data_IF_808898309335
#
_entry.id   IF_808898309335
#
_cell.length_a   1.000
_cell.length_b   1.000
_cell.length_c   1.000
_cell.angle_alpha   90.00
_cell.angle_beta   90.00
_cell.angle_gamma   90.00
#
_symmetry.space_group_name_H-M   'P 1'
#
loop_
_entity.id
_entity.type
_entity.pdbx_description
1 polymer ?
#
# COMPACT_ATOMS: atom_id res chain seq x y z
N UNK A 1 -27.73 6.67 49.28
CA UNK A 1 -28.52 6.55 48.03
C UNK A 1 -27.23 6.53 47.18
N UNK A 2 -26.87 5.29 46.40
CA UNK A 2 -25.86 4.99 45.13
C UNK A 2 -26.59 4.96 43.78
N UNK A 3 -26.32 5.76 42.96
CA UNK A 3 -27.14 4.81 41.41
C UNK A 3 -26.35 3.75 41.01
N UNK A 4 -27.19 2.76 40.81
CA UNK A 4 -26.46 1.28 40.16
C UNK A 4 -26.33 1.79 38.61
N UNK A 5 -24.87 1.55 37.63
CA UNK A 5 -24.61 1.95 36.60
C UNK A 5 -25.08 0.43 35.89
N UNK A 6 -26.46 0.96 35.37
CA UNK A 6 -26.34 -0.27 34.55
C UNK A 6 -25.71 -0.65 33.37
N UNK A 7 -25.24 -1.85 33.25
CA UNK A 7 -24.05 -1.84 31.72
C UNK A 7 -25.04 -2.35 30.73
N UNK A 8 -25.07 -1.47 29.84
CA UNK A 8 -25.88 -2.25 28.64
C UNK A 8 -25.64 -3.11 27.82
N UNK A 9 -26.07 -4.42 28.24
CA UNK A 9 -25.52 -5.71 26.97
C UNK A 9 -24.04 -5.22 25.56
N UNK A 10 -23.71 -6.12 26.12
CA UNK A 10 -22.33 -6.19 24.95
C UNK A 10 -23.63 -7.38 23.61
N UNK A 11 -23.36 -6.54 22.74
CA UNK A 11 -24.12 -7.75 21.36
C UNK A 11 -23.32 -8.70 21.77
N UNK A 12 -24.50 -10.54 21.26
CA UNK A 12 -23.37 -11.70 21.06
C UNK A 12 -22.69 -11.48 20.18
N UNK A 13 -21.07 -11.62 19.91
CA UNK A 13 -20.50 -12.59 19.23
C UNK A 13 -21.13 -13.05 18.08
N UNK A 14 -21.31 -12.61 17.19
CA UNK A 14 -21.96 -14.08 15.82
C UNK A 14 -21.18 -14.53 15.74
N UNK A 15 -21.47 -15.74 15.95
CA UNK A 15 -20.84 -17.08 16.14
C UNK A 15 -20.64 -17.80 14.61
N UNK A 16 -19.72 -17.18 14.06
CA UNK A 16 -18.83 -17.92 12.81
C UNK A 16 -18.90 -18.93 12.67
N UNK A 17 -19.66 -19.60 11.88
CA UNK A 17 -19.49 -20.94 11.42
C UNK A 17 -18.57 -20.84 10.04
N UNK A 18 -17.93 -21.29 10.28
CA UNK A 18 -16.87 -21.35 9.17
C UNK A 18 -18.17 -22.16 7.82
N UNK A 19 -18.20 -21.80 6.76
CA UNK A 19 -19.13 -22.64 5.96
C UNK A 19 -18.16 -23.87 5.26
N UNK A 20 -18.76 -24.88 5.07
CA UNK A 20 -18.00 -25.94 4.66
C UNK A 20 -17.96 -26.16 3.22
N UNK A 21 -18.80 -25.01 2.35
CA UNK A 21 -18.25 -24.77 1.37
C UNK A 21 -17.51 -23.53 0.73
N UNK A 22 -16.61 -23.36 1.51
CA UNK A 22 -15.16 -22.11 1.50
C UNK A 22 -13.93 -22.96 1.19
N UNK A 23 -13.76 -22.90 -0.58
CA UNK A 23 -12.75 -23.22 -1.29
C UNK A 23 -11.12 -22.12 -0.48
N UNK A 24 -10.25 -23.16 -0.33
CA UNK A 24 -9.21 -22.06 0.41
C UNK A 24 -8.13 -22.71 -0.27
N UNK A 25 -7.35 -22.11 -0.44
CA UNK A 25 -5.97 -21.93 -1.41
C UNK A 25 -4.82 -21.17 -0.26
N UNK A 26 -3.91 -22.09 0.01
CA UNK A 26 -2.64 -21.70 1.04
C UNK A 26 -1.56 -21.73 -0.23
N UNK A 27 -1.04 -20.60 -0.13
CA UNK A 27 0.85 -19.96 -0.71
C UNK A 27 1.51 -19.78 0.39
N UNK A 28 2.80 -19.62 -0.17
CA UNK A 28 3.53 -19.41 1.10
C UNK A 28 4.78 -18.54 1.09
N UNK A 29 4.80 -18.80 -0.51
CA UNK A 29 6.00 -17.62 -1.59
C UNK A 29 5.47 -16.82 -2.14
N UNK A 30 6.20 -15.93 -2.40
CA UNK A 30 5.63 -15.01 -3.43
C UNK A 30 5.43 -15.39 -4.93
N UNK A 31 6.25 -16.40 -5.34
CA UNK A 31 6.49 -17.22 -6.71
C UNK A 31 4.72 -17.93 -6.76
N UNK A 32 3.98 -18.38 -5.54
CA UNK A 32 3.02 -18.92 -5.78
C UNK A 32 1.93 -17.94 -5.35
N UNK A 33 1.79 -17.05 -4.52
CA UNK A 33 0.93 -15.92 -4.52
C UNK A 33 0.90 -14.70 -5.12
N UNK A 34 1.83 -14.85 -6.14
CA UNK A 34 1.48 -13.47 -6.91
C UNK A 34 1.01 -13.83 -8.48
N UNK A 35 0.94 -14.87 -8.54
CA UNK A 35 0.76 -15.72 -9.73
C UNK A 35 -1.03 -16.03 -9.57
N UNK A 36 -1.39 -16.21 -8.49
CA UNK A 36 -2.60 -16.36 -7.46
C UNK A 36 -3.33 -15.07 -7.47
N UNK A 37 -2.73 -13.78 -7.20
CA UNK A 37 -3.51 -12.86 -7.13
C UNK A 37 -3.27 -11.63 -8.46
N UNK A 38 -2.76 -12.25 -9.85
CA UNK A 38 -2.67 -11.75 -10.92
C UNK A 38 -4.18 -12.46 -11.68
N UNK A 39 -4.09 -14.02 -11.56
CA UNK A 39 -5.12 -14.21 -11.80
C UNK A 39 -6.65 -14.20 -11.34
N UNK A 40 -6.44 -13.54 -10.49
CA UNK A 40 -7.66 -12.79 -9.51
C UNK A 40 -8.07 -11.48 -10.30
N UNK A 41 -7.07 -11.04 -10.35
CA UNK A 41 -7.45 -9.65 -10.82
C UNK A 41 -7.81 -9.46 -12.84
N UNK A 42 -7.14 -10.65 -13.27
CA UNK A 42 -8.06 -11.26 -14.39
C UNK A 42 -9.20 -11.23 -14.36
N UNK A 43 -9.25 -12.21 -13.79
CA UNK A 43 -11.04 -13.12 -13.18
C UNK A 43 -11.87 -12.01 -12.71
N UNK A 44 -11.52 -11.15 -12.49
CA UNK A 44 -12.46 -10.34 -11.54
C UNK A 44 -13.43 -9.30 -12.48
N UNK A 45 -14.43 -9.15 -12.43
CA UNK A 45 -15.98 -8.90 -13.36
C UNK A 45 -16.17 -7.26 -12.97
N UNK A 46 -16.51 -7.02 -11.93
CA UNK A 46 -17.28 -6.27 -11.29
C UNK A 46 -16.53 -5.42 -10.78
N UNK A 47 -15.80 -5.83 -9.38
CA UNK A 47 -15.06 -4.70 -8.40
C UNK A 47 -14.11 -5.59 -8.02
N UNK A 48 -12.83 -4.45 -7.30
CA UNK A 48 -11.61 -5.13 -6.59
C UNK A 48 -11.38 -4.30 -5.49
N UNK A 49 -11.78 -4.48 -4.43
CA UNK A 49 -11.28 -3.56 -2.88
C UNK A 49 -10.51 -3.91 -2.17
N UNK A 50 -8.62 -3.32 -1.91
CA UNK A 50 -8.25 -3.93 -1.95
C UNK A 50 -7.47 -2.66 -0.72
N UNK A 51 -6.61 -3.78 0.23
CA UNK A 51 -5.63 -2.93 1.19
C UNK A 51 -4.40 -3.48 1.14
N UNK A 52 -3.14 -2.60 0.81
CA UNK A 52 -1.27 -3.06 0.70
C UNK A 52 -1.14 -2.04 1.48
N UNK A 53 -0.21 -2.29 2.10
CA UNK A 53 1.36 -1.89 2.86
C UNK A 53 2.45 -1.30 2.22
N UNK A 54 2.31 -2.39 1.07
CA UNK A 54 3.41 -1.89 -0.05
C UNK A 54 2.62 -2.38 -1.52
N UNK A 55 2.32 -1.83 -2.42
CA UNK A 55 1.67 -2.45 -3.72
C UNK A 55 2.66 -1.94 -4.46
N UNK A 56 4.19 -2.09 -5.31
CA UNK A 56 4.90 -1.36 -6.82
C UNK A 56 4.08 -2.14 -7.50
N UNK A 57 3.56 -1.14 -8.52
CA UNK A 57 3.15 -1.08 -9.94
C UNK A 57 4.12 -2.07 -11.01
N UNK A 58 5.96 -1.79 -10.47
CA UNK A 58 6.76 -1.86 -11.63
C UNK A 58 7.14 -3.03 -11.28
N UNK A 59 6.14 -3.66 -10.17
CA UNK A 59 6.75 -5.61 -10.12
C UNK A 59 6.28 -6.47 -11.48
N UNK A 60 7.35 -7.12 -11.99
CA UNK A 60 7.15 -7.96 -12.78
C UNK A 60 6.10 -9.04 -12.51
N UNK A 61 4.90 -9.32 -13.71
CA UNK A 61 3.80 -10.25 -13.80
C UNK A 61 4.88 -11.83 -13.81
N UNK A 62 4.23 -12.42 -13.07
CA UNK A 62 4.75 -13.96 -13.40
C UNK A 62 3.59 -15.21 -13.37
N UNK A 63 2.37 -14.65 -13.53
CA UNK A 63 1.49 -15.86 -14.35
C UNK A 63 1.60 -15.65 -15.80
N UNK A 64 1.78 -16.95 -16.51
CA UNK A 64 1.89 -16.85 -17.86
C UNK A 64 0.25 -16.40 -18.55
N UNK A 65 -0.71 -16.18 -17.93
CA UNK A 65 -1.84 -14.92 -17.94
C UNK A 65 -1.60 -13.74 -18.09
N UNK A 66 -1.26 -13.38 -17.05
CA UNK A 66 -0.33 -12.28 -16.74
C UNK A 66 0.55 -11.66 -17.67
N UNK A 67 1.76 -12.26 -17.77
CA UNK A 67 2.45 -12.26 -19.03
C UNK A 67 2.14 -11.86 -20.21
N UNK A 68 0.85 -12.53 -20.87
CA UNK A 68 -0.02 -12.16 -22.18
C UNK A 68 -0.65 -10.94 -22.17
N UNK A 69 -0.53 -10.69 -21.00
CA UNK A 69 -1.18 -8.58 -20.84
C UNK A 69 -0.07 -7.93 -21.16
N UNK A 70 0.81 -7.76 -20.19
CA UNK A 70 2.07 -7.27 -20.59
C UNK A 70 3.11 -8.14 -19.12
N UNK A 71 4.07 -6.64 -18.80
CA UNK A 71 5.35 -7.20 -18.15
C UNK A 71 5.71 -6.97 -16.84
N UNK A 72 4.77 -5.70 -16.37
CA UNK A 72 4.53 -5.50 -14.99
C UNK A 72 3.01 -5.27 -14.58
N UNK A 73 2.56 -5.19 -13.11
CA UNK A 73 1.75 -4.56 -12.55
C UNK A 73 1.09 -3.83 -12.82
N UNK A 74 1.76 -2.78 -13.45
CA UNK A 74 0.82 -1.29 -14.10
C UNK A 74 0.35 -2.01 -15.24
N UNK A 75 1.03 -2.74 -16.05
CA UNK A 75 0.06 -3.08 -17.51
C UNK A 75 -1.36 -4.10 -17.27
N UNK A 76 -1.39 -4.80 -15.95
CA UNK A 76 -2.15 -5.93 -15.27
C UNK A 76 -3.34 -4.49 -15.38
N UNK A 77 -2.81 -3.39 -14.46
CA UNK A 77 -3.93 -2.92 -13.34
C UNK A 77 -5.09 -1.97 -14.30
N UNK A 78 -3.54 -1.44 -15.53
CA UNK A 78 -4.04 -0.46 -16.97
C UNK A 78 -5.11 -2.06 -17.68
N UNK A 79 -5.10 -2.77 -17.94
CA UNK A 79 -5.79 -3.69 -18.78
C UNK A 79 -7.16 -3.85 -17.40
N UNK A 80 -6.99 -4.00 -16.26
CA UNK A 80 -8.35 -4.19 -15.70
C UNK A 80 -9.17 -3.21 -15.13
N UNK A 81 -8.48 -1.91 -15.20
CA UNK A 81 -9.29 -0.79 -15.66
C UNK A 81 -10.06 -0.95 -16.85
N UNK A 82 -9.58 -1.03 -17.85
CA UNK A 82 -9.90 -0.49 -19.16
C UNK A 82 -11.17 -1.45 -19.48
N UNK A 83 -11.03 -2.43 -19.21
CA UNK A 83 -12.22 -3.72 -18.74
C UNK A 83 -13.46 -3.10 -18.03
N UNK A 84 -13.30 -2.12 -17.43
CA UNK A 84 -14.16 -1.56 -16.58
C UNK A 84 -14.55 -1.72 -15.35
N UNK A 85 -13.26 -2.92 -14.73
CA UNK A 85 -13.86 -3.44 -13.70
C UNK A 85 -13.27 -2.28 -12.77
N UNK A 86 -14.78 -2.12 -11.33
CA UNK A 86 -13.87 -0.79 -10.30
C UNK A 86 -13.07 -1.50 -9.52
N UNK A 87 -11.77 -0.89 -9.30
CA UNK A 87 -10.45 -0.76 -8.15
C UNK A 87 -10.49 0.29 -7.31
N UNK A 88 -10.97 -0.15 -5.90
CA UNK A 88 -10.64 0.68 -4.35
C UNK A 88 -9.59 0.12 -4.04
N UNK A 89 -8.60 1.00 -4.05
CA UNK A 89 -7.45 0.80 -3.08
C UNK A 89 -7.02 1.49 -1.84
N UNK A 90 -6.68 1.27 -0.57
CA UNK A 90 -6.29 1.65 0.56
C UNK A 90 -4.72 0.98 0.63
N UNK A 91 -3.84 1.95 0.04
CA UNK A 91 -2.53 2.04 0.29
C UNK A 91 -1.84 2.73 1.73
N UNK A 92 -1.05 1.88 2.12
CA UNK A 92 -0.61 2.60 3.83
C UNK A 92 0.46 3.49 2.98
N UNK A 93 0.21 4.91 3.27
CA UNK A 93 1.82 6.09 3.77
C UNK A 93 2.42 5.77 4.62
N UNK A 94 3.70 6.39 5.00
CA UNK A 94 4.64 6.47 5.95
C UNK A 94 5.19 7.50 6.15
N UNK A 95 5.66 7.58 7.67
CA UNK A 95 6.20 8.90 7.87
C UNK A 95 7.19 9.21 6.92
N UNK A 96 6.57 10.73 6.63
CA UNK A 96 7.27 11.48 5.85
C UNK A 96 9.41 12.30 6.71
N UNK A 97 9.20 11.62 7.47
CA UNK A 97 10.74 11.96 7.84
C UNK A 97 11.19 10.68 8.52
N UNK A 98 10.63 10.08 9.04
CA UNK A 98 11.10 9.03 9.67
C UNK A 98 11.09 7.44 8.71
N UNK A 99 10.54 7.92 7.75
CA UNK A 99 10.56 6.80 6.39
C UNK A 99 10.06 7.40 4.94
N UNK A 100 11.24 8.62 4.49
CA UNK A 100 11.22 9.21 3.83
C UNK A 100 11.43 8.06 2.27
N UNK A 101 12.04 7.49 2.35
CA UNK A 101 11.65 6.22 0.50
C UNK A 101 10.36 5.78 0.81
N UNK A 102 10.18 4.97 1.82
CA UNK A 102 8.69 4.44 1.99
C UNK A 102 7.81 5.48 1.72
N UNK A 103 7.77 6.16 2.18
CA UNK A 103 6.84 7.98 2.07
C UNK A 103 6.67 7.70 0.33
N UNK A 104 7.89 8.12 -0.05
CA UNK A 104 7.90 8.94 -1.18
C UNK A 104 7.60 7.41 -2.34
N UNK A 105 7.93 6.05 -1.85
CA UNK A 105 7.49 5.40 -2.91
C UNK A 105 6.06 5.04 -2.89
N UNK A 106 5.03 4.80 -2.02
CA UNK A 106 3.65 5.45 -2.06
C UNK A 106 3.32 6.52 -2.59
N UNK A 107 3.75 7.15 -2.83
CA UNK A 107 3.21 8.34 -3.41
C UNK A 107 3.31 8.11 -4.83
N UNK A 108 4.46 7.50 -5.17
CA UNK A 108 5.03 7.28 -6.66
C UNK A 108 4.13 6.15 -7.10
N UNK A 109 3.73 5.09 -6.34
CA UNK A 109 2.62 4.51 -6.73
C UNK A 109 1.64 5.01 -6.73
N UNK A 110 0.82 5.73 -6.38
CA UNK A 110 -0.06 6.82 -6.14
C UNK A 110 -0.28 7.60 -7.35
N UNK A 111 0.85 8.10 -7.79
CA UNK A 111 0.95 8.60 -9.22
C UNK A 111 0.88 7.53 -10.55
N UNK A 112 1.84 6.43 -10.12
CA UNK A 112 1.48 5.59 -11.04
C UNK A 112 -0.43 4.55 -11.66
N UNK A 113 -0.85 4.44 -10.86
CA UNK A 113 -2.28 4.06 -10.23
C UNK A 113 -3.34 4.96 -11.56
N UNK A 114 -2.71 6.78 -11.09
CA UNK A 114 -3.56 7.13 -11.83
C UNK A 114 -3.28 6.96 -13.33
N UNK A 115 -1.91 7.40 -13.46
CA UNK A 115 -1.15 7.15 -14.89
C UNK A 115 -2.01 5.82 -15.53
N UNK A 116 -2.05 4.62 -15.01
CA UNK A 116 -3.03 3.33 -15.80
C UNK A 116 -4.44 4.01 -15.78
N UNK A 117 -5.10 4.82 -14.57
CA UNK A 117 -6.45 4.89 -15.05
C UNK A 117 -6.31 6.03 -16.16
N UNK A 118 -5.64 7.04 -16.53
CA UNK A 118 -5.83 7.78 -17.62
C UNK A 118 -5.50 7.11 -18.66
N UNK A 119 -4.69 6.05 -18.33
CA UNK A 119 -4.26 5.04 -19.93
C UNK A 119 -5.10 3.76 -20.26
N UNK A 120 -6.07 3.79 -19.11
CA UNK A 120 -7.09 3.50 -19.18
C UNK A 120 -8.57 3.58 -20.08
N UNK A 121 -8.08 4.80 -20.00
CA UNK A 121 -9.40 5.83 -20.38
C UNK A 121 -10.75 6.26 -19.67
N UNK A 122 -11.51 6.85 -20.22
CA UNK A 122 -12.44 8.05 -19.37
C UNK A 122 -13.33 6.95 -18.48
N UNK A 123 -13.81 6.07 -18.88
CA UNK A 123 -15.14 4.77 -18.33
C UNK A 123 -13.84 4.07 -17.15
N UNK A 124 -12.57 4.65 -16.78
CA UNK A 124 -11.67 4.19 -15.90
C UNK A 124 -12.72 4.30 -14.35
N UNK A 125 -12.81 3.57 -13.47
CA UNK A 125 -13.33 3.63 -12.25
C UNK A 125 -12.45 3.23 -11.20
N UNK A 126 -11.24 4.00 -10.93
CA UNK A 126 -10.76 4.01 -9.86
C UNK A 126 -10.83 5.12 -8.38
N UNK A 127 -10.87 4.31 -7.09
CA UNK A 127 -10.58 5.07 -6.18
C UNK A 127 -9.43 4.64 -5.56
N UNK A 128 -8.17 5.64 -4.92
CA UNK A 128 -7.53 5.17 -4.34
C UNK A 128 -7.32 6.42 -3.14
N UNK A 129 -6.85 5.58 -2.12
CA UNK A 129 -6.90 6.34 -0.70
C UNK A 129 -4.77 5.94 -0.23
N UNK A 130 -4.54 7.18 -0.44
CA UNK A 130 -3.06 6.81 0.40
C UNK A 130 -3.33 7.07 1.77
N UNK A 131 -3.21 6.13 2.71
CA UNK A 131 -3.88 6.48 3.85
C UNK A 131 -2.18 6.05 5.09
N UNK A 132 -1.86 7.36 5.73
CA UNK A 132 -1.40 7.63 6.89
C UNK A 132 -1.85 6.98 8.29
N UNK A 133 -1.27 6.30 8.91
CA UNK A 133 -1.78 6.11 9.93
C UNK A 133 -2.60 7.35 10.78
N UNK A 134 -3.29 7.29 11.70
CA UNK A 134 -3.99 8.15 12.45
C UNK A 134 -3.33 8.49 13.72
N UNK A 135 -2.93 7.67 14.19
CA UNK A 135 -1.66 7.64 15.46
C UNK A 135 -0.95 8.85 15.32
N UNK A 136 -0.71 10.09 16.15
CA UNK A 136 0.17 10.78 15.93
C UNK A 136 0.99 11.10 17.24
N UNK A 137 2.15 11.16 17.07
CA UNK A 137 3.54 11.44 18.23
C UNK A 137 2.65 12.35 19.38
N UNK A 138 2.88 12.37 20.40
CA UNK A 138 2.54 13.82 21.31
C UNK A 138 3.72 14.27 21.32
N UNK A 139 3.58 15.94 22.16
CA UNK A 139 4.52 16.90 22.37
C UNK A 139 5.73 16.21 22.59
N UNK A 140 5.95 15.34 23.61
CA UNK A 140 7.15 15.42 24.18
C UNK A 140 8.17 14.52 23.66
N UNK A 141 7.72 13.03 22.72
CA UNK A 141 8.62 12.32 21.65
C UNK A 141 9.12 13.45 20.62
N UNK A 142 8.05 14.27 20.13
CA UNK A 142 8.32 15.06 18.88
C UNK A 142 9.62 16.43 19.22
N UNK A 143 9.43 16.91 20.27
CA UNK A 143 10.52 17.89 21.12
C UNK A 143 11.44 16.88 21.51
N UNK A 144 11.77 16.07 21.84
CA UNK A 144 12.87 14.98 22.48
C UNK A 144 13.56 14.68 20.80
N UNK A 145 13.00 14.14 19.94
CA UNK A 145 13.32 13.68 18.91
C UNK A 145 13.27 15.07 17.34
N UNK A 146 13.17 16.15 18.11
CA UNK A 146 13.22 17.25 17.03
C UNK A 146 14.48 17.64 16.15
N UNK A 147 15.70 16.92 17.29
CA UNK A 147 17.32 17.17 16.76
C UNK A 147 17.31 16.12 15.67
N UNK A 148 16.82 15.01 15.81
CA UNK A 148 16.94 14.00 14.84
C UNK A 148 16.65 14.52 13.52
N UNK A 149 15.03 14.91 13.64
CA UNK A 149 13.79 15.17 12.69
C UNK A 149 14.75 15.80 11.60
N UNK A 150 15.53 17.15 11.98
CA UNK A 150 15.83 18.39 11.55
C UNK A 150 17.01 17.56 11.00
N UNK A 151 17.56 16.71 11.22
CA UNK A 151 19.07 16.19 10.59
C UNK A 151 18.82 15.54 9.39
N UNK A 152 17.46 14.76 9.62
CA UNK A 152 16.86 14.22 8.79
C UNK A 152 16.34 14.66 7.13
N UNK A 153 15.27 15.74 7.86
CA UNK A 153 14.96 16.94 7.08
C UNK A 153 16.20 17.58 5.96
N UNK A 154 17.18 17.79 6.73
CA UNK A 154 18.35 18.66 6.32
C UNK A 154 19.15 17.75 5.32
N UNK A 155 18.96 15.94 5.38
CA UNK A 155 19.20 15.11 4.46
C UNK A 155 18.72 15.04 3.03
N UNK A 156 17.60 15.12 3.36
CA UNK A 156 16.25 15.09 1.81
C UNK A 156 16.85 16.57 1.81
N UNK A 157 16.81 17.77 2.27
CA UNK A 157 16.77 19.09 1.34
C UNK A 157 18.54 18.71 0.62
N UNK A 158 19.33 18.60 1.12
CA UNK A 158 20.44 18.13 0.93
C UNK A 158 20.42 17.15 -0.82
N UNK A 159 19.73 16.45 -0.69
CA UNK A 159 19.72 15.30 -2.13
C UNK A 159 18.73 15.49 -2.79
N UNK A 160 17.76 16.84 -2.18
CA UNK A 160 16.68 17.21 -3.53
C UNK A 160 17.65 18.50 -3.84
N UNK A 161 18.89 19.12 -3.22
CA UNK A 161 19.23 20.26 -4.17
C UNK A 161 20.51 20.08 -5.33
N UNK A 162 20.64 18.37 -4.66
CA UNK A 162 21.87 17.78 -6.04
C UNK A 162 20.48 17.24 -7.05
N UNK A 163 19.56 17.64 -7.38
CA UNK A 163 18.94 17.00 -8.26
C UNK A 163 18.47 18.18 -9.48
N UNK A 164 18.86 18.01 -10.70
CA UNK A 164 18.12 18.80 -11.70
C UNK A 164 16.96 19.15 -11.49
N UNK A 165 16.45 20.55 -11.96
CA UNK A 165 15.00 21.18 -11.55
C UNK A 165 13.81 20.37 -11.86
N UNK A 166 13.72 19.61 -13.04
CA UNK A 166 12.74 18.37 -13.25
C UNK A 166 12.38 17.66 -12.66
N UNK A 167 13.83 17.09 -12.10
CA UNK A 167 13.51 15.82 -10.99
C UNK A 167 13.37 16.04 -9.62
N UNK A 168 14.02 17.19 -9.59
CA UNK A 168 13.23 17.48 -7.85
C UNK A 168 12.07 18.20 -7.53
N UNK A 169 11.32 18.76 -8.48
CA UNK A 169 10.28 18.98 -9.14
C UNK A 169 9.31 17.45 -9.13
N UNK A 170 9.71 16.27 -9.50
CA UNK A 170 8.77 15.14 -9.60
C UNK A 170 9.45 14.08 -8.36
N UNK A 171 10.57 14.63 -7.69
CA UNK A 171 10.86 13.89 -6.05
C UNK A 171 9.82 14.79 -5.59
N UNK A 172 9.69 16.09 -5.05
CA UNK A 172 8.77 17.13 -4.35
C UNK A 172 7.34 16.74 -4.36
N UNK A 173 6.54 16.48 -5.84
CA UNK A 173 5.64 15.58 -5.60
C UNK A 173 5.26 14.38 -5.36
N UNK A 174 5.88 13.60 -4.91
CA UNK A 174 6.31 12.37 -4.93
C UNK A 174 6.43 12.37 -3.35
N UNK A 175 6.28 13.53 -2.42
CA UNK A 175 6.37 13.72 -1.07
C UNK A 175 5.92 14.72 -0.70
N UNK A 176 4.88 14.70 -0.33
CA UNK A 176 3.96 15.67 -0.43
C UNK A 176 3.87 16.33 1.32
N UNK A 177 4.11 14.88 2.10
CA UNK A 177 4.45 15.66 3.50
C UNK A 177 5.53 16.23 3.50
N UNK A 178 6.77 15.73 3.20
CA UNK A 178 8.06 16.48 3.53
C UNK A 178 7.99 17.39 2.95
N UNK A 179 7.62 17.95 1.87
CA UNK A 179 7.03 19.36 0.86
C UNK A 179 6.27 20.18 1.99
N UNK A 180 4.93 19.94 2.21
CA UNK A 180 5.01 20.64 3.63
C UNK A 180 5.55 21.39 4.64
N UNK A 181 6.76 20.63 4.75
CA UNK A 181 7.99 20.82 5.95
C UNK A 181 9.12 21.68 5.59
N UNK A 182 9.05 22.14 4.34
CA UNK A 182 10.02 22.47 3.69
C UNK A 182 9.61 24.63 3.71
N UNK A 183 10.48 25.27 3.82
CA UNK A 183 10.42 26.35 4.07
C UNK A 183 10.31 27.03 2.37
N UNK A 184 11.05 26.73 1.07
CA UNK A 184 10.62 26.81 0.13
C UNK A 184 10.49 25.50 -0.82
N UNK A 185 9.18 25.90 -1.15
CA UNK A 185 7.94 24.68 -1.64
C UNK A 185 9.06 24.23 -3.74
N UNK A 186 9.17 25.10 -3.72
CA UNK A 186 10.02 25.50 -5.38
C UNK A 186 10.71 26.07 -5.90
N UNK A 187 11.58 26.78 -5.07
CA UNK A 187 13.04 27.26 -4.94
C UNK A 187 14.03 26.08 -3.77
N UNK A 188 15.23 26.47 -3.65
CA UNK A 188 16.40 25.46 -2.32
C UNK A 188 15.76 24.91 -1.31
N UNK A 189 15.29 23.97 -1.53
CA UNK A 189 14.18 23.59 -0.22
C UNK A 189 15.25 23.39 0.96
N UNK A 190 14.40 24.11 2.25
CA UNK A 190 15.57 23.88 3.65
C UNK A 190 14.56 23.34 4.49
N UNK A 191 14.87 22.97 5.64
CA UNK A 191 14.10 22.57 6.89
C UNK A 191 13.67 24.40 7.06
N UNK A 192 11.90 24.13 7.87
CA UNK A 192 11.89 24.81 8.66
C UNK A 192 12.22 24.80 10.11
N UNK A 193 13.40 25.40 10.48
CA UNK A 193 13.86 25.08 12.31
C UNK A 193 12.98 25.31 13.09
N UNK A 194 12.25 25.72 13.55
CA UNK A 194 11.19 26.46 14.34
C UNK A 194 10.04 25.10 14.02
N UNK A 195 10.12 24.52 13.30
CA UNK A 195 9.19 23.23 13.43
C UNK A 195 9.51 22.34 13.64
N UNK A 196 8.17 21.91 14.42
CA UNK A 196 7.99 20.28 14.91
C UNK A 196 6.91 19.84 14.40
N UNK A 197 7.49 19.46 13.18
CA UNK A 197 6.37 18.66 12.34
C UNK A 197 5.46 17.18 13.40
N UNK A 198 4.37 16.87 12.66
CA UNK A 198 3.48 15.78 13.32
C UNK A 198 4.55 14.48 12.71
N UNK A 199 4.82 13.49 14.16
CA UNK A 199 5.28 12.23 13.67
C UNK A 199 4.39 11.19 13.69
N UNK A 200 3.90 9.91 13.01
CA UNK A 200 3.53 9.17 12.58
C UNK A 200 4.33 7.71 13.01
N UNK A 201 4.32 7.57 14.17
CA UNK A 201 5.34 6.25 14.61
C UNK A 201 4.00 4.87 14.37
N UNK A 202 3.20 4.92 13.34
CA UNK A 202 2.93 3.43 12.98
C UNK A 202 2.28 3.45 11.60
N UNK A 203 2.37 2.75 11.05
CA UNK A 203 1.75 1.72 9.85
C UNK A 203 0.69 1.21 9.71
N UNK A 204 -0.45 1.18 8.74
CA UNK A 204 -1.23 0.21 8.20
C UNK A 204 -0.31 -1.29 7.46
N UNK A 205 -0.53 -2.23 8.29
CA UNK A 205 0.08 -3.55 7.85
C UNK A 205 -1.38 -4.38 6.81
N UNK A 206 -2.23 -3.81 6.54
CA UNK A 206 -3.02 -4.67 6.23
C UNK A 206 -2.59 -5.47 4.44
N UNK A 207 -2.89 -6.40 3.88
CA UNK A 207 -2.48 -7.07 3.00
C UNK A 207 -3.49 -8.18 2.66
N UNK A 208 -4.64 -7.43 1.35
CA UNK A 208 -5.41 -8.04 1.31
C UNK A 208 -6.40 -8.01 0.07
N UNK A 209 -6.95 -8.23 -0.30
CA UNK A 209 -8.14 -7.80 -1.86
C UNK A 209 -9.71 -8.81 -2.27
N UNK A 210 -10.38 -7.88 -2.47
CA UNK A 210 -11.86 -8.46 -2.00
C UNK A 210 -12.05 -8.72 -3.63
N UNK A 211 -12.07 -9.59 -4.31
CA UNK A 211 -12.78 -9.95 -5.55
C UNK A 211 -14.37 -10.00 -5.71
N UNK A 212 -15.00 -9.12 -6.57
CA UNK A 212 -16.38 -9.32 -6.83
C UNK A 212 -17.48 -9.71 -5.49
N UNK A 213 -16.77 -9.24 -4.68
CA UNK A 213 -17.72 -10.09 -2.78
C UNK A 213 -17.89 -11.65 -2.85
N UNK A 214 -16.79 -12.12 -4.12
CA UNK A 214 -16.87 -13.27 -3.88
C UNK A 214 -15.69 -14.32 -3.43
N UNK A 215 -14.56 -13.66 -3.59
CA UNK A 215 -13.20 -14.66 -3.51
C UNK A 215 -12.54 -12.93 -2.15
N UNK A 216 -11.61 -13.29 -1.37
CA UNK A 216 -10.19 -12.57 -0.75
C UNK A 216 -9.18 -13.35 -0.86
N UNK A 217 -7.88 -12.66 -1.21
CA UNK A 217 -7.03 -12.71 -1.04
C UNK A 217 -6.78 -12.13 0.42
N UNK A 218 -5.86 -12.75 1.18
CA UNK A 218 -5.58 -12.22 2.61
C UNK A 218 -4.12 -13.25 3.11
N UNK A 219 -3.43 -12.24 3.54
CA UNK A 219 -2.40 -12.72 4.43
C UNK A 219 -1.00 -11.69 4.78
N UNK A 220 0.21 -11.92 4.50
CA UNK A 220 1.27 -11.14 4.96
C UNK A 220 2.29 -10.78 4.12
N UNK A 221 1.97 -10.83 2.86
CA UNK A 221 3.00 -11.01 1.98
C UNK A 221 2.62 -9.57 0.87
N UNK A 222 3.42 -8.36 0.86
CA UNK A 222 3.84 -7.17 0.25
C UNK A 222 3.96 -7.35 -1.37
N UNK A 223 3.21 -6.83 -2.16
CA UNK A 223 3.59 -6.94 -3.64
C UNK A 223 4.99 -5.55 -4.01
N UNK A 224 6.04 -6.35 -4.09
CA UNK A 224 7.18 -5.70 -4.02
C UNK A 224 8.39 -6.66 -5.07
N UNK A 225 8.98 -6.14 -5.69
CA UNK A 225 10.07 -7.04 -6.16
C UNK A 225 11.07 -7.28 -5.31
N UNK A 226 11.44 -6.38 -4.54
CA UNK A 226 12.34 -6.95 -3.40
C UNK A 226 12.33 -8.07 -2.49
N UNK A 227 10.29 -8.32 -2.26
CA UNK A 227 10.21 -9.25 -1.65
C UNK A 227 10.14 -10.86 -2.75
N UNK A 228 10.47 -11.14 -3.35
CA UNK A 228 10.34 -12.00 -4.34
C UNK A 228 10.91 -13.28 -4.15
N UNK A 229 10.50 -14.12 -3.56
CA UNK A 229 11.15 -15.39 -3.21
C UNK A 229 10.69 -16.93 -3.81
N UNK A 230 11.01 -17.83 -4.38
CA UNK A 230 10.73 -18.60 -4.22
C UNK A 230 10.86 -20.20 -3.42
N UNK A 231 10.33 -21.36 -3.44
CA UNK A 231 10.63 -22.25 -2.49
C UNK A 231 12.26 -22.89 -2.42
N UNK A 232 12.86 -22.67 -3.14
CA UNK A 232 14.38 -22.64 -3.30
C UNK A 232 15.46 -21.74 -2.51
N UNK A 233 14.38 -20.95 -1.98
CA UNK A 233 15.07 -19.58 -1.12
C UNK A 233 16.51 -19.67 -1.47
N UNK A 234 17.07 -19.20 -2.32
CA UNK A 234 18.38 -18.72 -2.93
C UNK A 234 18.97 -16.99 -2.33
N UNK A 235 18.17 -16.85 -2.01
CA UNK A 235 17.98 -15.44 -1.78
C UNK A 235 18.63 -14.78 0.16
N UNK A 236 18.86 -14.03 0.72
CA UNK A 236 19.33 -13.96 1.90
C UNK A 236 18.46 -13.77 2.88
N UNK A 237 18.12 -14.30 4.06
CA UNK A 237 17.03 -13.89 4.75
C UNK A 237 15.94 -12.73 4.83
N UNK A 238 17.07 -11.44 4.90
CA UNK A 238 16.29 -10.13 4.92
C UNK A 238 16.39 -9.87 3.74
N UNK A 239 16.23 -10.44 2.31
CA UNK A 239 15.55 -10.52 0.87
C UNK A 239 14.80 -11.32 0.73
N UNK A 240 14.23 -12.27 1.46
CA UNK A 240 13.26 -13.24 0.68
C UNK A 240 12.28 -12.77 2.15
N UNK A 241 11.21 -13.02 1.87
CA UNK A 241 9.89 -12.59 2.85
C UNK A 241 8.83 -14.08 2.63
N UNK A 242 8.96 -14.83 3.81
CA UNK A 242 7.91 -15.67 4.05
C UNK A 242 6.72 -15.72 4.38
N UNK A 243 5.71 -15.49 4.09
CA UNK A 243 4.32 -15.49 4.89
C UNK A 243 3.17 -15.81 4.01
N UNK A 244 2.23 -16.25 5.05
CA UNK A 244 1.49 -17.25 4.38
C UNK A 244 0.26 -16.26 3.93
N UNK A 245 0.13 -16.59 2.63
CA UNK A 245 -1.71 -16.04 1.92
C UNK A 245 -2.73 -17.12 1.63
N UNK A 246 -3.72 -16.70 1.97
CA UNK A 246 -4.94 -17.37 1.61
C UNK A 246 -5.45 -17.13 0.25
N UNK A 247 -6.21 -18.06 -0.15
CA UNK A 247 -7.02 -17.18 -1.16
C UNK A 247 -8.44 -18.05 -1.05
N UNK A 248 -9.55 -17.30 -0.44
CA UNK A 248 -10.37 -18.05 0.36
C UNK A 248 -11.80 -17.93 -0.75
N UNK A 249 -12.72 -18.44 -1.20
CA UNK A 249 -13.64 -18.42 -2.37
C UNK A 249 -14.46 -19.03 -1.37
N UNK A 250 -16.11 -18.25 -1.44
CA UNK A 250 -16.67 -18.74 -1.30
C UNK A 250 -18.14 -19.33 -2.38
N UNK A 251 -18.04 -20.07 -2.33
CA UNK A 251 -19.59 -21.43 -2.87
C UNK A 251 -20.74 -20.94 -3.41
N UNK A 252 -21.11 -19.54 -3.86
CA UNK A 252 -22.62 -19.19 -4.00
C UNK A 252 -22.93 -20.78 -4.89
N UNK A 253 -24.18 -21.46 -3.97
CA UNK A 253 -24.87 -22.25 -4.93
C UNK A 253 -26.10 -21.74 -5.80
N UNK A 254 -25.24 -21.63 -7.37
CA UNK A 254 -26.41 -21.04 -8.35
C UNK A 254 -27.86 -22.17 -8.54
#
# INVERSE_FOLDING_TARGET
MQPAISVMCVQPCVQFTPDPTADVEVFVTAAEAYPALERAFLAARSDIQAGFRVFDLKTRLRSPEGLAIGRTWFDLLTHTLRRGVAIRMVLSDFDPVARPRLHRATWRTVRMFWAAAELAGPGAKLTLVPSTHSAVAGLWPRVMFWPLVQSRLLRVSGWLRRQIDAHRLAALREMPGVRGMLAAKDALPRPRLWSLPPLYPATHHQKLAVFDGEAVYIGGLDLDERFYDTPDHRLPGHETWHDVQLMVRVYQHK
#
